data_IF_681911886922
#
_entry.id   IF_681911886922
#
_cell.length_a   1.000
_cell.length_b   1.000
_cell.length_c   1.000
_cell.angle_alpha   90.00
_cell.angle_beta   90.00
_cell.angle_gamma   90.00
#
_symmetry.space_group_name_H-M   'P 1'
#
loop_
_entity.id
_entity.type
_entity.pdbx_description
1 polymer ?
#
# COMPACT_ATOMS: atom_id res chain seq x y z
N UNK A 1 -7.11 3.07 20.17
CA UNK A 1 -6.71 3.82 20.92
C UNK A 1 -7.46 5.40 21.54
N UNK A 2 -6.93 6.44 21.93
CA UNK A 2 -7.60 7.52 22.31
C UNK A 2 -7.65 8.53 21.32
N UNK A 3 -8.75 8.85 21.11
CA UNK A 3 -8.92 9.52 19.95
C UNK A 3 -8.17 10.99 19.83
N UNK A 4 -7.88 11.71 21.30
CA UNK A 4 -7.71 12.72 21.44
C UNK A 4 -5.69 12.47 20.69
N UNK A 5 -5.34 11.32 21.70
CA UNK A 5 -4.08 11.09 20.98
C UNK A 5 -4.00 11.06 19.38
N UNK A 6 -4.33 10.55 19.00
CA UNK A 6 -4.42 10.16 17.23
C UNK A 6 -4.27 11.61 16.49
N UNK A 7 -5.49 12.93 17.34
CA UNK A 7 -5.36 14.24 16.84
C UNK A 7 -4.69 14.79 16.91
N UNK A 8 -3.46 14.93 18.01
CA UNK A 8 -2.60 15.41 18.28
C UNK A 8 -0.85 14.83 17.73
N UNK A 9 -1.33 13.70 17.77
CA UNK A 9 0.16 13.26 16.85
C UNK A 9 -0.36 13.47 15.49
N UNK A 10 -1.46 13.47 14.89
CA UNK A 10 -1.93 13.73 13.50
C UNK A 10 -1.37 15.42 12.97
N UNK A 11 -1.55 15.99 14.13
CA UNK A 11 -1.46 17.98 14.39
C UNK A 11 -0.18 18.02 14.06
N UNK A 12 0.72 17.25 14.74
CA UNK A 12 2.05 17.07 15.21
C UNK A 12 2.95 16.72 14.10
N UNK A 13 2.87 15.47 13.50
CA UNK A 13 3.18 15.30 12.45
C UNK A 13 3.26 16.29 11.00
N UNK A 14 2.20 16.43 10.74
CA UNK A 14 1.69 17.47 9.96
C UNK A 14 2.15 19.17 9.60
N UNK A 15 1.82 19.18 10.95
CA UNK A 15 2.98 20.83 11.09
C UNK A 15 3.71 21.03 10.88
N UNK A 16 4.92 19.77 10.74
CA UNK A 16 5.64 19.89 10.01
C UNK A 16 6.56 19.74 8.81
N UNK A 17 5.02 19.17 7.83
CA UNK A 17 4.81 19.74 6.79
C UNK A 17 4.13 20.75 5.71
N UNK A 18 3.55 21.38 6.88
CA UNK A 18 3.65 22.95 6.67
C UNK A 18 4.34 23.61 6.89
N UNK A 19 5.42 23.67 7.82
CA UNK A 19 6.49 24.79 8.20
C UNK A 19 7.66 24.78 6.85
N UNK A 20 7.54 23.17 6.20
CA UNK A 20 7.96 23.14 4.76
C UNK A 20 7.55 23.42 3.54
N UNK A 21 6.07 23.85 3.53
CA UNK A 21 5.28 23.96 2.66
C UNK A 21 5.71 24.11 0.51
N UNK A 22 6.43 25.58 1.29
CA UNK A 22 7.03 26.46 0.38
C UNK A 22 8.38 25.56 -0.30
N UNK A 23 9.12 25.52 0.52
CA UNK A 23 10.55 24.46 0.04
C UNK A 23 9.63 22.90 -0.62
N UNK A 24 8.92 22.44 -0.66
CA UNK A 24 8.01 21.30 -0.87
C UNK A 24 7.06 21.86 -2.44
N UNK A 25 6.74 22.78 -2.19
CA UNK A 25 6.40 23.22 -3.37
C UNK A 25 6.92 23.44 -4.77
N UNK A 26 8.01 24.21 -4.30
CA UNK A 26 9.31 24.37 -5.35
C UNK A 26 9.87 23.22 -5.78
N UNK A 27 9.98 21.96 -4.76
CA UNK A 27 10.29 20.91 -5.14
C UNK A 27 9.55 19.89 -6.70
N UNK A 28 8.28 20.27 -6.10
CA UNK A 28 7.09 19.55 -6.84
C UNK A 28 7.08 20.23 -7.97
N UNK A 29 7.14 21.68 -8.14
CA UNK A 29 7.69 22.72 -9.47
C UNK A 29 8.64 22.23 -10.26
N UNK A 30 9.88 21.95 -9.46
CA UNK A 30 10.72 21.52 -10.41
C UNK A 30 10.43 20.00 -10.77
N UNK A 31 10.09 19.15 -10.30
CA UNK A 31 9.77 17.73 -10.45
C UNK A 31 8.76 17.57 -12.09
N UNK A 32 7.74 19.04 -12.32
CA UNK A 32 6.91 19.35 -13.41
C UNK A 32 7.71 19.34 -14.22
N UNK A 33 8.58 20.66 -13.71
CA UNK A 33 8.98 20.85 -15.46
C UNK A 33 10.04 20.45 -15.95
N UNK A 34 11.05 19.51 -15.08
CA UNK A 34 11.73 18.26 -15.62
C UNK A 34 10.85 17.36 -16.47
N UNK A 35 9.70 17.10 -16.08
CA UNK A 35 8.89 15.82 -17.07
C UNK A 35 8.61 16.70 -18.35
N UNK A 36 8.43 17.88 -18.16
CA UNK A 36 7.49 18.70 -19.32
C UNK A 36 9.42 19.00 -20.24
N UNK A 37 10.47 18.73 -19.75
CA UNK A 37 11.47 19.51 -20.63
C UNK A 37 11.67 17.71 -21.05
N UNK A 38 11.75 16.49 -20.29
CA UNK A 38 12.25 15.29 -20.81
C UNK A 38 10.91 15.05 -22.08
N UNK A 39 9.73 15.29 -21.96
CA UNK A 39 8.47 15.52 -23.12
C UNK A 39 8.87 16.05 -23.91
N UNK A 40 9.23 17.04 -23.96
CA UNK A 40 9.12 18.09 -25.60
C UNK A 40 10.50 17.70 -25.93
N UNK A 41 11.74 17.17 -25.07
CA UNK A 41 13.18 16.61 -25.88
C UNK A 41 13.00 15.50 -26.73
N UNK A 42 11.78 14.71 -25.84
CA UNK A 42 11.64 13.40 -26.34
C UNK A 42 10.55 13.44 -28.05
N UNK A 43 9.82 14.84 -28.36
CA UNK A 43 8.61 14.70 -29.13
C UNK A 43 7.15 14.17 -28.84
N UNK A 44 7.69 13.91 -27.27
CA UNK A 44 6.32 13.81 -27.07
C UNK A 44 5.02 15.06 -27.37
N UNK A 45 3.85 14.56 -26.94
CA UNK A 45 2.94 15.50 -27.10
C UNK A 45 2.33 15.57 -25.74
N UNK A 46 2.26 15.59 -24.66
CA UNK A 46 2.47 15.57 -23.60
C UNK A 46 3.16 14.55 -22.56
N UNK A 47 3.24 15.24 -21.09
CA UNK A 47 3.93 14.46 -20.04
C UNK A 47 2.94 13.06 -20.04
N UNK A 48 1.62 12.97 -19.97
CA UNK A 48 0.85 11.82 -19.93
C UNK A 48 1.47 11.35 -21.07
N UNK A 49 1.74 11.14 -22.45
CA UNK A 49 1.78 10.25 -23.34
C UNK A 49 3.21 10.01 -23.04
N UNK A 50 4.49 10.54 -22.62
CA UNK A 50 5.65 10.34 -22.52
C UNK A 50 5.70 9.17 -21.25
N UNK A 51 4.83 9.48 -19.86
CA UNK A 51 4.46 8.51 -19.12
C UNK A 51 4.32 7.18 -18.98
N UNK A 52 3.13 6.68 -20.22
CA UNK A 52 2.59 5.75 -20.30
C UNK A 52 3.30 5.28 -21.53
N UNK A 53 4.51 5.54 -22.34
CA UNK A 53 4.79 4.94 -23.58
C UNK A 53 5.91 3.72 -23.23
N UNK A 54 6.51 3.78 -22.13
CA UNK A 54 7.22 2.50 -21.54
C UNK A 54 6.33 1.05 -21.70
N UNK A 55 5.23 1.41 -21.23
CA UNK A 55 4.40 0.62 -21.37
C UNK A 55 3.29 0.10 -22.02
N UNK A 56 3.72 1.24 -23.42
CA UNK A 56 2.65 1.03 -24.40
C UNK A 56 1.03 0.84 -24.28
N UNK A 57 1.25 1.76 -23.24
CA UNK A 57 -0.34 1.87 -22.57
C UNK A 57 -1.39 3.17 -23.23
N UNK A 58 -2.29 3.53 -24.27
CA UNK A 58 -2.87 4.50 -24.78
C UNK A 58 -3.52 5.65 -23.66
N UNK A 59 -2.79 6.84 -23.44
CA UNK A 59 -3.49 8.24 -22.65
C UNK A 59 -4.78 7.73 -22.19
N UNK A 60 -5.48 7.20 -22.71
CA UNK A 60 -7.20 7.30 -23.07
C UNK A 60 -7.90 6.19 -21.91
N UNK A 61 -6.70 4.89 -21.78
CA UNK A 61 -6.75 4.22 -20.55
C UNK A 61 -6.45 4.98 -18.95
N UNK A 62 -5.63 5.98 -19.01
CA UNK A 62 -5.67 6.30 -17.61
C UNK A 62 -6.17 7.29 -17.37
N UNK A 63 -6.83 7.97 -18.62
CA UNK A 63 -8.17 8.75 -18.45
C UNK A 63 -9.17 8.31 -18.07
N UNK A 64 -9.50 7.27 -18.50
CA UNK A 64 -10.87 6.52 -18.18
C UNK A 64 -10.69 5.68 -16.86
N UNK A 65 -9.34 5.38 -16.67
CA UNK A 65 -9.20 4.88 -14.91
C UNK A 65 -9.91 5.87 -14.12
N UNK A 66 -9.36 7.48 -14.07
CA UNK A 66 -9.61 8.51 -13.85
C UNK A 66 -11.49 8.71 -13.58
N UNK A 67 -11.55 8.78 -14.94
CA UNK A 67 -13.53 8.74 -14.90
C UNK A 67 -14.00 8.05 -14.43
N UNK A 68 -13.36 6.06 -14.38
CA UNK A 68 -14.12 5.69 -13.86
C UNK A 68 -14.32 5.02 -12.32
N UNK A 69 -12.65 5.75 -11.70
CA UNK A 69 -13.21 6.08 -10.13
C UNK A 69 -14.19 7.31 -9.98
N UNK A 70 -14.04 8.50 -10.73
CA UNK A 70 -14.85 9.65 -10.00
C UNK A 70 -16.34 9.16 -10.02
N UNK A 71 -16.69 8.13 -11.25
CA UNK A 71 -17.80 8.23 -11.66
C UNK A 71 -18.41 7.03 -10.51
N UNK A 72 -17.50 6.35 -9.90
CA UNK A 72 -18.12 5.47 -8.20
C UNK A 72 -17.76 6.13 -7.07
N UNK A 73 -17.30 7.01 -7.00
CA UNK A 73 -17.14 7.82 -5.54
C UNK A 73 -17.80 7.88 -4.73
N UNK A 74 -19.61 7.98 -5.29
CA UNK A 74 -20.61 7.19 -4.46
C UNK A 74 -20.36 6.26 -3.62
N UNK A 75 -20.30 4.86 -3.90
CA UNK A 75 -19.49 3.84 -3.08
C UNK A 75 -18.67 4.47 -1.80
N UNK A 76 -17.31 4.90 -2.13
CA UNK A 76 -16.09 5.37 -1.11
C UNK A 76 -17.44 5.82 -0.23
N UNK A 77 -18.18 6.87 -0.73
CA UNK A 77 -18.72 8.19 0.40
C UNK A 77 -19.47 7.24 0.89
N UNK A 78 -20.40 6.25 0.39
CA UNK A 78 -21.36 5.53 1.57
C UNK A 78 -20.51 4.34 2.44
N UNK A 79 -19.19 4.14 2.13
CA UNK A 79 -18.55 3.32 2.69
C UNK A 79 -17.80 4.18 4.43
N UNK A 80 -17.42 5.61 3.65
CA UNK A 80 -17.22 6.77 4.91
C UNK A 80 -18.16 6.69 5.45
N UNK A 81 -19.04 7.01 5.40
CA UNK A 81 -20.78 7.42 6.18
C UNK A 81 -21.30 6.11 6.97
N UNK A 82 -20.61 4.71 6.46
CA UNK A 82 -20.85 3.50 7.28
C UNK A 82 -19.67 3.59 8.07
N UNK A 83 -18.28 3.83 8.16
CA UNK A 83 -17.04 3.86 9.38
C UNK A 83 -17.30 4.81 10.07
N UNK A 84 -18.16 6.22 9.67
CA UNK A 84 -18.58 6.79 10.78
C UNK A 84 -19.48 6.77 11.70
N UNK A 85 -20.58 5.71 11.42
CA UNK A 85 -21.21 5.28 12.43
C UNK A 85 -20.91 4.40 13.04
N UNK A 86 -20.33 3.27 12.44
CA UNK A 86 -19.61 2.03 13.28
C UNK A 86 -18.50 2.76 14.60
N UNK A 87 -17.76 3.44 14.34
CA UNK A 87 -16.85 4.79 14.93
C UNK A 87 -17.47 5.35 16.36
N UNK A 88 -18.90 5.66 15.65
CA UNK A 88 -19.92 6.39 16.82
C UNK A 88 -19.07 8.63 17.19
N UNK A 89 -18.80 8.68 16.14
CA UNK A 89 -18.05 10.41 15.84
C UNK A 89 -18.90 10.85 15.04
N UNK A 90 -19.28 11.89 15.73
CA UNK A 90 -20.07 13.31 14.71
C UNK A 90 -19.24 13.63 13.54
N UNK A 91 -18.04 13.71 13.42
CA UNK A 91 -17.07 13.82 12.56
C UNK A 91 -16.18 12.88 12.19
N UNK A 92 -16.13 12.82 11.27
CA UNK A 92 -14.84 11.72 10.60
C UNK A 92 -13.54 12.33 10.09
N UNK A 93 -12.27 12.05 10.40
CA UNK A 93 -11.27 12.90 10.31
C UNK A 93 -10.60 12.19 9.78
N UNK A 94 -9.25 12.72 9.08
CA UNK A 94 -8.24 11.40 8.81
C UNK A 94 -7.79 11.24 9.78
N UNK A 95 -7.64 10.77 10.83
CA UNK A 95 -6.85 10.36 12.07
C UNK A 95 -7.97 9.14 12.47
N UNK A 96 -9.31 9.25 11.70
CA UNK A 96 -9.95 8.36 12.13
C UNK A 96 -9.87 7.02 11.04
N UNK A 97 -9.17 7.28 10.24
CA UNK A 97 -9.51 6.58 8.52
C UNK A 97 -8.99 5.10 9.10
N UNK A 98 -7.67 4.71 9.77
CA UNK A 98 -6.95 3.77 10.12
C UNK A 98 -7.63 3.14 11.80
N UNK A 99 -8.82 3.43 12.19
CA UNK A 99 -9.32 3.17 13.37
C UNK A 99 -10.25 2.01 13.04
N UNK A 100 -9.99 0.30 13.85
CA UNK A 100 -10.84 -0.44 13.58
C UNK A 100 -12.80 0.02 13.90
N UNK A 101 -13.15 -0.86 13.01
CA UNK A 101 -14.36 -0.34 13.17
C UNK A 101 -15.10 -1.62 14.05
N UNK A 102 -14.57 -2.80 14.09
CA UNK A 102 -14.97 -3.30 15.24
C UNK A 102 -13.81 -3.83 16.33
N UNK A 103 -14.82 -3.54 17.73
CA UNK A 103 -13.76 -3.49 19.06
C UNK A 103 -13.15 -5.31 18.72
N UNK A 104 -12.54 -5.39 19.65
CA UNK A 104 -11.36 -6.30 19.74
C UNK A 104 -10.95 -7.23 18.80
N UNK A 105 -11.07 -6.86 17.46
CA UNK A 105 -10.41 -7.07 16.04
C UNK A 105 -8.91 -7.32 16.13
N UNK A 106 -8.31 -6.81 17.11
CA UNK A 106 -6.84 -6.89 17.34
C UNK A 106 -6.63 -8.64 17.78
N UNK A 107 -7.16 -9.64 16.77
CA UNK A 107 -6.09 -10.38 16.99
C UNK A 107 -4.54 -10.54 17.30
N UNK A 108 -3.67 -11.58 18.15
CA UNK A 108 -2.28 -11.55 17.24
C UNK A 108 -2.71 -12.84 16.64
N UNK A 109 -1.71 -13.02 15.63
CA UNK A 109 -1.45 -13.97 14.25
C UNK A 109 -0.13 -14.16 14.76
N UNK A 110 0.34 -15.17 14.85
CA UNK A 110 1.96 -15.68 14.63
C UNK A 110 2.45 -16.01 13.40
N UNK A 111 3.56 -15.83 13.06
CA UNK A 111 3.86 -16.18 11.93
C UNK A 111 3.63 -17.78 11.34
N UNK A 112 4.18 -18.48 12.20
CA UNK A 112 3.86 -19.54 12.00
C UNK A 112 2.13 -19.94 11.84
N UNK A 113 1.33 -19.21 12.32
CA UNK A 113 -0.03 -19.31 11.85
C UNK A 113 -0.63 -18.63 10.79
N UNK A 114 0.22 -17.80 10.73
CA UNK A 114 -0.11 -16.84 9.69
C UNK A 114 0.50 -18.10 8.03
N UNK A 115 1.64 -18.57 8.28
CA UNK A 115 2.26 -19.33 6.78
C UNK A 115 0.64 -20.87 6.91
N UNK A 116 0.48 -21.06 7.51
CA UNK A 116 -0.72 -22.41 7.72
C UNK A 116 -1.82 -21.26 7.06
N UNK A 117 -2.35 -20.22 7.28
CA UNK A 117 -3.43 -19.61 7.56
C UNK A 117 -3.37 -19.16 5.90
N UNK A 118 -1.96 -18.80 5.57
CA UNK A 118 -1.98 -18.41 3.95
C UNK A 118 -1.84 -19.82 2.96
N UNK A 119 -1.53 -21.09 3.16
CA UNK A 119 -1.41 -21.76 2.37
C UNK A 119 -2.62 -22.36 2.00
N UNK A 120 -3.79 -22.29 3.39
CA UNK A 120 -5.03 -22.68 3.32
C UNK A 120 -5.83 -21.90 1.90
N UNK A 121 -5.55 -20.80 2.27
CA UNK A 121 -6.22 -19.80 1.47
C UNK A 121 -5.31 -19.53 0.00
N UNK A 122 -4.68 -19.90 -0.51
CA UNK A 122 -4.05 -20.23 -1.59
C UNK A 122 -4.17 -21.24 -2.25
N UNK A 123 -5.22 -22.51 -1.84
CA UNK A 123 -5.42 -24.01 -2.15
C UNK A 123 -6.43 -23.50 -3.56
N UNK A 124 -7.16 -22.37 -3.60
CA UNK A 124 -7.95 -22.27 -5.27
C UNK A 124 -6.99 -22.02 -6.03
N UNK A 125 -5.71 -22.16 -6.01
CA UNK A 125 -4.67 -21.13 -7.30
C UNK A 125 -3.93 -22.37 -7.51
N UNK A 126 -4.26 -24.25 -6.98
CA UNK A 126 -3.74 -25.09 -7.00
C UNK A 126 -2.49 -25.74 -6.82
N UNK A 127 -2.23 -27.44 -6.22
CA UNK A 127 -1.49 -27.49 -5.88
C UNK A 127 0.34 -27.19 -6.28
N UNK A 128 0.60 -26.92 -7.23
CA UNK A 128 1.79 -26.62 -7.59
C UNK A 128 2.33 -25.26 -7.22
N UNK A 129 1.18 -24.48 -6.98
CA UNK A 129 1.75 -23.16 -6.98
C UNK A 129 1.56 -23.16 -5.00
N UNK A 130 0.81 -23.87 -4.18
CA UNK A 130 1.10 -23.99 -2.97
C UNK A 130 2.39 -24.68 -2.57
N UNK A 131 2.53 -25.63 -2.99
CA UNK A 131 3.88 -26.33 -2.96
C UNK A 131 5.34 -25.31 -3.35
N UNK A 132 5.11 -24.48 -4.55
CA UNK A 132 6.08 -23.74 -4.42
C UNK A 132 6.17 -22.41 -3.63
N UNK A 133 4.86 -22.18 -2.90
CA UNK A 133 4.51 -20.96 -1.30
C UNK A 133 5.31 -21.52 -0.29
N UNK A 134 4.67 -22.68 0.07
CA UNK A 134 5.66 -23.81 1.03
C UNK A 134 7.06 -24.12 0.96
N UNK A 135 7.72 -23.98 -0.24
CA UNK A 135 9.18 -23.97 -0.42
C UNK A 135 9.74 -22.87 0.06
N UNK A 136 8.71 -21.31 -0.28
CA UNK A 136 9.35 -20.07 -0.40
C UNK A 136 9.58 -20.06 1.69
N UNK A 137 8.27 -20.68 2.35
CA UNK A 137 8.76 -20.76 3.49
C UNK A 137 9.74 -21.68 3.90
N UNK A 138 10.03 -22.66 3.49
CA UNK A 138 10.77 -23.83 4.08
C UNK A 138 12.58 -23.29 3.88
N UNK A 139 12.48 -22.56 2.93
CA UNK A 139 14.03 -22.10 2.06
C UNK A 139 14.52 -20.85 2.46
N UNK A 140 14.17 -20.11 3.47
CA UNK A 140 14.53 -18.91 3.54
C UNK A 140 14.64 -17.94 2.89
N UNK A 141 13.64 -17.82 2.03
CA UNK A 141 13.06 -16.79 1.26
C UNK A 141 12.50 -15.52 1.20
N UNK A 142 12.05 -15.24 2.77
CA UNK A 142 11.65 -14.47 3.25
C UNK A 142 12.41 -13.91 4.63
N UNK A 143 13.23 -13.01 4.32
CA UNK A 143 13.62 -12.12 5.70
C UNK A 143 12.19 -11.21 6.28
N UNK A 144 11.78 -11.98 7.68
CA UNK A 144 10.60 -12.23 8.38
C UNK A 144 10.54 -10.47 9.46
N UNK A 145 11.08 -10.74 10.22
CA UNK A 145 11.00 -9.87 11.74
C UNK A 145 12.04 -9.16 11.19
N UNK A 146 11.63 -7.65 11.80
CA UNK A 146 12.33 -6.34 12.57
C UNK A 146 13.69 -6.28 13.05
N UNK A 147 14.37 -5.54 12.50
CA UNK A 147 16.31 -5.75 13.24
C UNK A 147 16.65 -4.39 12.45
N UNK A 148 17.54 -4.30 13.39
CA UNK A 148 17.97 -2.48 13.51
C UNK A 148 18.94 -2.33 11.49
N UNK A 149 18.42 -1.21 11.37
CA UNK A 149 18.75 -0.92 9.83
C UNK A 149 18.11 -1.36 8.82
N UNK A 150 17.11 -2.35 9.13
CA UNK A 150 16.05 -2.93 8.13
C UNK A 150 15.03 -1.95 7.86
N UNK A 151 14.79 -1.49 6.64
CA UNK A 151 14.02 -0.89 6.42
C UNK A 151 12.41 -1.21 6.83
N UNK A 152 11.91 -0.32 6.64
CA UNK A 152 10.09 -0.38 6.98
C UNK A 152 9.66 -0.96 5.87
N UNK A 153 7.78 -1.40 5.99
CA UNK A 153 7.46 -2.01 4.68
C UNK A 153 7.73 -3.77 4.45
N UNK A 154 7.20 -3.85 3.57
CA UNK A 154 7.46 -5.14 2.72
C UNK A 154 7.60 -5.39 1.07
N UNK A 155 8.01 -6.00 0.81
CA UNK A 155 8.03 -6.21 -0.68
C UNK A 155 8.10 -7.70 -1.26
N UNK A 156 8.29 -7.65 -2.52
CA UNK A 156 8.70 -9.40 -3.29
C UNK A 156 9.41 -8.14 -4.36
N UNK A 157 10.66 -9.05 -4.63
CA UNK A 157 11.34 -9.08 -5.58
C UNK A 157 12.73 -10.16 -6.39
N UNK A 158 12.38 -10.24 -7.30
CA UNK A 158 13.38 -11.65 -8.00
C UNK A 158 13.94 -10.83 -9.19
N UNK A 159 14.61 -11.97 -9.59
CA UNK A 159 15.32 -11.61 -10.83
C UNK A 159 15.05 -13.25 -11.65
N UNK A 160 15.75 -13.39 -12.80
CA UNK A 160 15.21 -14.23 -13.92
C UNK A 160 16.46 -15.33 -13.24
N UNK A 161 16.06 -16.47 -13.23
CA UNK A 161 16.50 -17.57 -13.20
C UNK A 161 16.71 -18.05 -11.79
N UNK A 162 16.56 -17.09 -10.70
CA UNK A 162 16.59 -17.42 -9.14
C UNK A 162 14.82 -17.13 -8.63
N UNK A 163 15.20 -17.72 -7.24
CA UNK A 163 13.85 -17.59 -6.18
C UNK A 163 13.45 -15.99 -6.15
N UNK A 164 12.64 -16.04 -5.99
CA UNK A 164 11.87 -14.73 -5.10
C UNK A 164 12.60 -14.49 -4.03
N UNK A 165 12.80 -13.14 -3.85
CA UNK A 165 13.19 -12.66 -2.27
C UNK A 165 11.81 -11.89 -1.29
N UNK A 166 11.74 -12.02 -0.27
CA UNK A 166 10.65 -11.42 0.31
C UNK A 166 11.16 -11.02 1.83
N UNK A 167 10.95 -9.61 1.74
CA UNK A 167 11.09 -8.71 2.68
C UNK A 167 9.70 -8.26 3.70
N UNK A 168 10.24 -8.83 4.67
CA UNK A 168 8.35 -8.33 5.82
C UNK A 168 9.26 -7.70 7.00
N UNK A 169 8.22 -7.38 7.88
CA UNK A 169 8.47 -6.80 9.25
C UNK A 169 7.74 -7.30 9.91
N UNK A 170 7.46 -8.44 10.23
CA UNK A 170 6.12 -9.51 10.96
C UNK A 170 6.54 -9.12 12.42
N UNK A 171 5.27 -8.61 12.88
CA UNK A 171 4.99 -8.31 14.03
C UNK A 171 3.59 -8.83 14.74
N UNK A 172 2.98 -10.22 14.32
CA UNK A 172 1.88 -10.91 14.86
C UNK A 172 0.71 -9.89 14.81
N UNK A 173 0.74 -9.26 13.66
CA UNK A 173 -0.80 -8.59 13.58
C UNK A 173 -1.67 -9.30 12.44
N UNK A 174 -3.00 -9.14 12.45
CA UNK A 174 -3.88 -9.48 11.15
C UNK A 174 -3.50 -9.00 9.66
N UNK A 175 -3.01 -7.58 10.23
CA UNK A 175 -2.22 -7.08 8.68
C UNK A 175 -1.00 -7.45 8.44
N UNK A 176 -0.08 -7.75 8.96
CA UNK A 176 0.72 -8.71 8.91
C UNK A 176 0.65 -10.32 8.27
N UNK A 177 -0.49 -10.58 8.03
CA UNK A 177 -0.69 -11.97 7.68
C UNK A 177 -1.30 -11.42 6.33
N UNK A 178 -2.17 -10.74 5.94
CA UNK A 178 -2.72 -9.79 4.77
C UNK A 178 -1.25 -9.87 3.94
N UNK A 179 -0.02 -8.80 4.41
CA UNK A 179 1.15 -8.55 3.55
C UNK A 179 1.65 -9.65 3.70
N UNK A 180 1.65 -10.90 4.11
CA UNK A 180 2.73 -12.20 4.00
C UNK A 180 1.85 -12.93 2.62
N UNK A 181 0.43 -13.09 2.62
CA UNK A 181 -0.39 -13.63 1.67
C UNK A 181 -0.46 -12.56 0.11
N UNK A 182 0.19 -11.02 0.24
CA UNK A 182 0.14 -10.32 -0.58
C UNK A 182 1.70 -10.21 -1.60
N UNK A 183 2.43 -10.80 -0.42
CA UNK A 183 3.93 -10.86 -1.24
C UNK A 183 3.95 -12.15 -1.29
N UNK A 184 3.33 -13.11 -1.23
CA UNK A 184 3.45 -14.32 -1.91
C UNK A 184 2.52 -14.64 -2.92
N UNK A 185 1.48 -13.64 -3.17
CA UNK A 185 0.95 -14.01 -4.54
C UNK A 185 1.42 -13.07 -5.72
#
# INVERSE_FOLDING_TARGET
GDRRVRKDAFEAFYSIYKQFAGTIAGLYNGQVKQQIFYAKARNYASTLEAAVDANNVPSKVYRNLVETVNANMDKMHRYVKLRKKCLGVDELHMYDVYTPMIADAAKKVSYDEAKETVLKALAPLGEDYVATVKEGFENRWIDVYENEGKRSGAYSAGAFGTHPYVLLNYNDTLDNMFTLAHEMG
#
